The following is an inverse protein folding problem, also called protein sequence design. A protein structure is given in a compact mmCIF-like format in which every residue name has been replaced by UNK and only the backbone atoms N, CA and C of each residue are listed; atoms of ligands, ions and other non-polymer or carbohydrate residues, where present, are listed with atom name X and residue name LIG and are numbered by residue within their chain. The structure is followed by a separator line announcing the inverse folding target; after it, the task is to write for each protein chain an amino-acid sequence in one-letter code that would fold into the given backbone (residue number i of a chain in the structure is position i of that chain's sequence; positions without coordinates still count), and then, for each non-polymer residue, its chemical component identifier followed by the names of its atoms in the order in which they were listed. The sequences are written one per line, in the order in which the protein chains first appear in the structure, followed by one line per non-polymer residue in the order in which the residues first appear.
data_IF_645240491289
#
_entry.id   IF_645240491289
#
_cell.length_a   1.000
_cell.length_b   1.000
_cell.length_c   1.000
_cell.angle_alpha   90.00
_cell.angle_beta   90.00
_cell.angle_gamma   90.00
#
_symmetry.space_group_name_H-M   'P 1'
#
loop_
_entity.id
_entity.type
_entity.pdbx_description
1 polymer ?
#
# COMPACT_ATOMS: atom_id res chain seq x y z
N UNK A 1 19.21 -7.05 -8.74
CA UNK A 1 19.15 -5.87 -8.64
C UNK A 1 20.05 -4.51 -8.29
N UNK A 2 20.60 -3.98 -8.36
CA UNK A 2 21.17 -2.79 -7.77
C UNK A 2 20.74 -2.07 -7.52
N UNK A 3 21.20 -1.91 -5.97
CA UNK A 3 20.78 -0.93 -5.17
C UNK A 3 20.87 0.60 -5.46
N UNK A 4 21.67 1.10 -6.08
CA UNK A 4 21.81 2.44 -6.68
C UNK A 4 20.94 2.72 -7.46
N UNK A 5 20.62 1.67 -8.62
CA UNK A 5 19.73 1.73 -9.40
C UNK A 5 17.91 2.09 -8.77
N UNK A 6 17.83 1.29 -7.98
CA UNK A 6 16.84 1.48 -6.77
C UNK A 6 16.35 2.28 -6.59
N UNK A 7 17.77 3.02 -5.72
CA UNK A 7 17.23 4.10 -4.92
C UNK A 7 17.19 5.23 -5.37
N UNK A 8 17.84 5.62 -7.00
CA UNK A 8 17.72 6.42 -7.90
C UNK A 8 16.01 7.05 -8.33
N UNK A 9 15.38 5.38 -8.77
CA UNK A 9 14.40 5.38 -9.44
C UNK A 9 13.67 6.16 -8.21
N UNK A 10 13.40 5.77 -7.22
CA UNK A 10 12.81 5.86 -6.29
C UNK A 10 12.53 7.19 -6.07
N UNK A 11 14.06 7.93 -5.93
CA UNK A 11 13.83 9.36 -5.61
C UNK A 11 13.62 10.42 -6.98
N UNK A 12 13.38 9.38 -7.91
CA UNK A 12 12.70 10.37 -8.90
C UNK A 12 11.77 10.13 -9.09
N UNK A 13 10.64 8.98 -8.59
CA UNK A 13 9.33 9.10 -8.58
C UNK A 13 8.70 10.52 -7.73
N UNK A 14 9.84 10.40 -6.42
CA UNK A 14 9.47 11.27 -5.13
C UNK A 14 9.52 12.50 -5.54
N UNK A 15 10.19 12.98 -6.70
CA UNK A 15 10.42 14.11 -6.82
C UNK A 15 9.94 15.04 -7.96
N UNK A 16 8.79 13.68 -8.52
CA UNK A 16 7.41 14.62 -9.20
C UNK A 16 6.87 15.57 -8.60
N UNK A 17 6.34 14.78 -7.18
CA UNK A 17 5.54 15.12 -6.44
C UNK A 17 5.60 15.13 -4.55
N UNK A 18 6.46 16.31 -4.24
CA UNK A 18 7.30 16.33 -3.04
C UNK A 18 6.50 16.75 -2.30
N UNK A 19 5.27 17.68 -2.61
CA UNK A 19 4.17 18.09 -1.61
C UNK A 19 2.88 17.69 -1.65
N UNK A 20 3.05 16.82 -2.37
CA UNK A 20 1.90 15.84 -2.42
C UNK A 20 2.02 14.01 -2.81
N UNK A 21 2.48 13.42 -1.95
CA UNK A 21 2.84 12.24 -2.11
C UNK A 21 1.41 10.97 -2.85
N UNK A 22 0.38 11.89 -2.59
CA UNK A 22 -0.92 10.87 -3.15
C UNK A 22 -0.44 10.63 -4.62
N UNK A 23 -0.02 11.79 -5.46
CA UNK A 23 0.42 12.01 -6.81
C UNK A 23 0.97 10.81 -7.14
N UNK A 24 2.59 10.40 -6.60
CA UNK A 24 3.11 9.50 -6.86
C UNK A 24 2.81 8.30 -6.87
N UNK A 25 3.43 7.78 -8.12
CA UNK A 25 2.43 6.39 -8.54
C UNK A 25 3.20 5.11 -7.40
N UNK A 26 4.60 5.20 -7.17
CA UNK A 26 4.80 4.67 -5.85
C UNK A 26 5.50 5.38 -5.05
N UNK A 27 5.28 4.73 -3.92
CA UNK A 27 5.25 5.25 -2.20
C UNK A 27 6.20 4.01 -1.52
N UNK A 28 7.60 4.70 -1.34
CA UNK A 28 8.30 3.88 -0.68
C UNK A 28 9.24 4.23 0.17
N UNK A 29 8.57 5.70 1.08
CA UNK A 29 9.33 6.51 2.35
C UNK A 29 7.96 6.06 3.10
N UNK A 30 8.15 5.68 4.01
CA UNK A 30 7.17 5.84 5.52
C UNK A 30 6.69 6.95 5.82
N UNK A 31 7.19 8.31 5.91
CA UNK A 31 6.53 9.44 6.22
C UNK A 31 5.25 9.29 4.72
N UNK A 32 5.63 9.60 3.28
CA UNK A 32 4.80 9.30 2.54
C UNK A 32 3.71 8.38 2.34
N UNK A 33 4.19 7.78 2.95
CA UNK A 33 3.27 6.33 3.18
C UNK A 33 1.99 6.19 4.76
N UNK A 34 2.73 6.92 5.56
CA UNK A 34 1.79 7.62 6.73
C UNK A 34 0.80 8.81 6.51
N UNK A 35 1.43 9.80 5.42
CA UNK A 35 0.35 10.79 5.11
C UNK A 35 -0.66 10.15 4.14
N UNK A 36 -0.55 9.10 3.09
CA UNK A 36 -1.43 8.79 2.45
C UNK A 36 -2.30 7.85 2.73
N UNK A 37 -2.11 7.06 3.87
CA UNK A 37 -2.70 6.14 4.28
C UNK A 37 -3.74 7.00 5.96
N UNK A 38 -3.48 8.08 6.57
CA UNK A 38 -4.16 8.79 7.41
C UNK A 38 -4.55 9.68 7.23
N UNK A 39 -4.24 10.40 5.67
CA UNK A 39 -5.50 11.54 5.14
C UNK A 39 -6.23 11.02 4.29
N UNK A 40 -7.46 10.84 4.85
CA UNK A 40 -9.20 10.92 4.35
C UNK A 40 -9.65 11.79 3.04
N UNK A 41 -8.97 12.68 2.72
CA UNK A 41 -8.78 14.11 1.95
C UNK A 41 -7.71 13.67 0.79
N UNK A 42 -6.50 13.40 1.11
CA UNK A 42 -6.03 12.81 -0.17
C UNK A 42 -6.46 12.30 -1.27
N UNK A 43 -5.53 12.87 -2.76
CA UNK A 43 -6.25 12.43 -3.86
C UNK A 43 -4.77 11.13 -3.97
N UNK A 44 -4.96 10.00 -3.79
CA UNK A 44 -4.39 8.88 -3.67
C UNK A 44 -4.71 7.61 -5.49
N UNK A 45 -5.48 8.20 -6.20
CA UNK A 45 -5.84 7.38 -7.00
C UNK A 45 -4.75 7.48 -7.86
N UNK A 46 -3.34 8.07 -7.89
CA UNK A 46 -1.83 7.99 -8.83
C UNK A 46 -1.57 6.76 -8.55
N UNK A 47 -1.50 6.22 -7.24
CA UNK A 47 -1.15 5.59 -6.93
C UNK A 47 -1.23 3.87 -7.35
N UNK A 48 0.01 3.38 -7.66
CA UNK A 48 -0.02 2.30 -8.39
C UNK A 48 0.39 0.77 -7.75
N UNK A 49 1.48 1.68 -6.61
CA UNK A 49 2.71 0.77 -6.13
C UNK A 49 2.83 1.42 -4.37
N UNK A 50 3.09 0.08 -3.46
CA UNK A 50 3.34 0.62 -2.03
C UNK A 50 4.31 -0.32 -1.83
N UNK A 51 5.58 -0.15 -1.19
CA UNK A 51 6.27 -0.75 -0.45
C UNK A 51 6.87 -0.35 1.19
N UNK A 52 5.59 -1.14 2.17
CA UNK A 52 5.97 -1.06 3.33
C UNK A 52 6.71 -1.84 4.01
N UNK A 53 8.31 -1.36 4.68
CA UNK A 53 9.31 -2.32 4.63
C UNK A 53 9.21 -2.20 6.17
N UNK A 54 10.20 -3.40 6.85
CA UNK A 54 10.37 -3.41 8.11
C UNK A 54 11.12 -2.48 9.12
N UNK A 55 11.09 -2.01 9.96
CA UNK A 55 10.82 -1.44 11.10
C UNK A 55 10.41 0.19 10.59
N UNK A 56 9.89 0.21 9.75
CA UNK A 56 8.80 1.24 9.79
C UNK A 56 7.50 1.41 10.51
N UNK A 57 7.65 1.79 11.90
CA UNK A 57 6.26 2.40 12.89
C UNK A 57 5.48 3.02 12.04
N UNK A 58 4.73 2.21 11.35
CA UNK A 58 3.48 2.78 10.27
C UNK A 58 2.61 2.68 11.53
N UNK A 59 1.63 3.73 11.59
CA UNK A 59 0.96 3.82 12.32
C UNK A 59 -0.56 4.61 12.29
N UNK A 60 -0.94 3.84 11.42
CA UNK A 60 -2.47 4.40 10.49
C UNK A 60 -3.52 3.29 11.09
N UNK A 61 -4.45 3.85 11.86
CA UNK A 61 -5.86 3.18 12.51
C UNK A 61 -6.74 2.96 11.92
N UNK A 62 -7.21 2.97 10.57
CA UNK A 62 -8.11 3.59 9.73
C UNK A 62 -8.41 1.94 8.80
N UNK A 63 -9.42 1.22 9.70
CA UNK A 63 -9.90 -0.16 9.12
C UNK A 63 -9.97 0.55 7.08
N UNK A 64 -10.09 1.19 6.57
CA UNK A 64 -10.13 1.80 5.24
C UNK A 64 -9.07 2.24 4.58
N UNK A 65 -7.96 2.55 5.01
CA UNK A 65 -7.03 3.11 4.48
C UNK A 65 -6.59 2.78 3.15
N UNK A 66 -7.42 1.44 2.82
CA UNK A 66 -6.59 0.99 1.41
C UNK A 66 -7.69 1.87 0.20
N UNK A 67 -9.43 2.14 0.52
CA UNK A 67 -9.97 2.29 -0.02
C UNK A 67 -10.07 3.38 -0.96
N UNK A 68 -9.09 3.93 -0.74
CA UNK A 68 -8.86 5.45 -1.72
C UNK A 68 -7.43 5.37 -2.64
N UNK A 69 -6.85 4.00 -2.66
CA UNK A 69 -6.03 3.56 -3.55
C UNK A 69 -6.59 2.62 -4.38
N UNK A 70 -7.79 3.35 -5.06
CA UNK A 70 -8.34 2.47 -6.15
C UNK A 70 -7.67 1.68 -7.35
N UNK A 71 -6.20 2.10 -7.77
CA UNK A 71 -5.98 2.11 -8.67
C UNK A 71 -4.15 1.36 -8.81
N UNK A 72 -4.42 0.65 -6.60
CA UNK A 72 -3.39 -0.30 -6.21
C UNK A 72 -3.18 -1.33 -7.57
N UNK A 73 -1.79 -1.63 -7.57
CA UNK A 73 -1.39 -2.73 -8.82
C UNK A 73 -0.55 -3.96 -7.67
N UNK A 74 0.37 -3.14 -7.02
CA UNK A 74 1.38 -3.76 -6.75
C UNK A 74 1.56 -2.96 -4.56
N UNK A 75 1.49 -4.38 -4.05
CA UNK A 75 1.64 -4.30 -2.35
C UNK A 75 2.64 -4.74 -1.98
N UNK A 76 3.22 -4.24 -1.04
CA UNK A 76 4.57 -5.30 -0.44
C UNK A 76 4.45 -4.70 1.37
N UNK A 77 4.17 -5.76 2.06
CA UNK A 77 3.85 -5.31 3.55
C UNK A 77 5.06 -6.50 4.13
N UNK A 78 6.17 -5.84 4.68
CA UNK A 78 7.10 -6.14 5.23
C UNK A 78 6.83 -5.67 6.98
N UNK A 79 5.92 -4.31 7.13
CA UNK A 79 5.99 -3.72 8.31
C UNK A 79 4.96 -4.98 9.26
N UNK A 80 5.14 -4.83 10.63
CA UNK A 80 4.55 -5.12 11.64
C UNK A 80 3.44 -4.52 11.89
N UNK A 81 2.05 -4.57 12.43
CA UNK A 81 1.00 -3.37 12.54
C UNK A 81 -0.29 -3.19 11.98
N UNK A 82 0.20 -3.82 10.48
CA UNK A 82 -1.30 -3.50 9.77
C UNK A 82 -2.58 -4.43 10.29
N UNK A 83 -3.32 -3.58 9.84
CA UNK A 83 -5.20 -3.90 10.73
C UNK A 83 -5.28 -5.07 9.29
N UNK A 84 -5.17 -6.05 9.31
CA UNK A 84 -6.00 -6.97 8.79
C UNK A 84 -7.12 -6.87 8.28
N UNK A 85 -7.93 -6.12 8.98
CA UNK A 85 -9.20 -6.11 8.23
C UNK A 85 -9.63 -4.73 7.00
N UNK A 86 -8.28 -4.03 7.16
CA UNK A 86 -8.16 -3.29 5.89
C UNK A 86 -7.87 -3.54 4.38
N UNK A 87 -7.53 -4.94 4.45
CA UNK A 87 -7.39 -5.41 3.30
C UNK A 87 -8.57 -6.17 2.46
N UNK A 88 -9.65 -5.51 3.74
CA UNK A 88 -11.02 -5.98 2.83
C UNK A 88 -11.44 -4.92 1.53
N UNK A 89 -10.91 -3.87 2.00
CA UNK A 89 -10.86 -2.76 1.28
C UNK A 89 -9.76 -2.21 0.08
N UNK A 90 -8.86 -3.10 -0.27
CA UNK A 90 -8.02 -2.93 -0.67
C UNK A 90 -8.45 -3.14 -2.43
N UNK A 91 -7.37 -2.53 -3.57
CA UNK A 91 -8.15 -2.39 -4.88
C UNK A 91 -8.31 -3.72 -5.42
N UNK A 92 -9.30 -4.15 -6.37
CA UNK A 92 -9.79 -5.15 -6.71
C UNK A 92 -8.58 -5.21 -8.26
N UNK A 93 -8.00 -4.18 -8.60
CA UNK A 93 -6.77 -4.10 -9.56
C UNK A 93 -5.77 -4.44 -8.99
N UNK A 94 -5.32 -5.12 -7.38
CA UNK A 94 -4.40 -5.49 -7.31
C UNK A 94 -3.66 -6.69 -8.44
N UNK A 95 -2.66 -6.47 -8.35
CA UNK A 95 -1.80 -7.50 -9.44
C UNK A 95 -1.23 -8.47 -8.27
N UNK A 96 0.06 -7.81 -7.65
CA UNK A 96 0.69 -8.98 -6.60
C UNK A 96 0.62 -8.01 -5.58
N UNK A 97 0.73 -9.47 -4.01
CA UNK A 97 0.58 -8.65 -2.59
C UNK A 97 2.18 -9.93 -2.05
N UNK A 98 2.57 -9.38 -1.48
CA UNK A 98 3.49 -9.64 -0.75
C UNK A 98 3.57 -9.31 0.60
N UNK A 99 3.08 -9.97 1.57
CA UNK A 99 2.69 -9.77 3.07
C UNK A 99 3.23 -10.91 3.85
N UNK A 100 4.47 -10.38 4.56
CA UNK A 100 5.05 -11.29 5.63
C UNK A 100 5.15 -10.92 7.02
N UNK A 101 4.09 -10.03 7.66
CA UNK A 101 4.05 -10.27 8.74
C UNK A 101 3.12 -11.37 9.25
N UNK A 102 3.04 -12.65 10.56
CA UNK A 102 3.27 -13.44 10.80
C UNK A 102 1.70 -13.59 11.46
N UNK A 103 1.01 -12.46 11.25
CA UNK A 103 -0.25 -12.16 12.50
C UNK A 103 -1.82 -12.77 11.07
N UNK A 104 -1.60 -13.29 9.98
CA UNK A 104 -2.63 -13.74 9.20
C UNK A 104 -3.44 -14.85 10.07
N UNK A 105 -4.63 -14.39 10.71
CA UNK A 105 -5.33 -16.05 11.21
C UNK A 105 -6.37 -16.14 9.92
N UNK A 106 -6.58 -15.61 9.47
CA UNK A 106 -7.46 -15.74 7.60
C UNK A 106 -7.36 -14.86 6.95
N UNK A 107 -7.28 -15.49 5.36
CA UNK A 107 -7.31 -14.45 4.28
C UNK A 107 -8.20 -13.46 4.13
N UNK A 108 -7.72 -12.08 3.89
CA UNK A 108 -9.04 -11.11 3.70
C UNK A 108 -10.14 -11.46 2.73
N UNK A 109 -11.30 -11.08 3.05
CA UNK A 109 -12.79 -11.89 2.34
C UNK A 109 -12.49 -11.20 0.86
N UNK A 110 -11.92 -10.01 0.74
CA UNK A 110 -12.05 -9.63 -0.98
C UNK A 110 -11.42 -10.62 -1.45
N UNK A 111 -10.10 -11.52 -1.57
CA UNK A 111 -9.56 -12.71 -1.98
C UNK A 111 -9.95 -14.13 -2.42
N UNK A 112 -11.24 -13.86 -1.32
CA UNK A 112 -12.52 -15.16 -1.76
C UNK A 112 -13.19 -15.25 -3.14
N UNK A 113 -12.94 -16.02 -3.91
CA UNK A 113 -13.77 -16.20 -4.60
C UNK A 113 -15.21 -16.33 -4.35
N UNK A 114 -16.00 -15.43 -4.89
CA UNK A 114 -17.34 -15.71 -5.14
C UNK A 114 -17.42 -17.14 -5.21
N UNK A 115 -17.88 -18.46 -4.81
CA UNK A 115 -18.24 -19.48 -5.24
C UNK A 115 -19.66 -18.75 -6.20
N UNK A 116 -19.58 -19.01 -7.88
CA UNK A 116 -20.52 -19.24 -8.57
C UNK A 116 -21.50 -20.35 -8.18
N UNK A 117 -22.10 -20.20 -7.30
CA UNK A 117 -23.51 -21.40 -7.12
C UNK A 117 -24.15 -21.07 -8.56
N UNK A 118 -23.81 -22.56 -9.12
CA UNK A 118 -25.12 -22.61 -10.96
C UNK A 118 -25.84 -23.59 -9.84
#
# INVERSE_FOLDING_TARGET
MHVLLVQLGRKIVREQSVNDPGKCQFLNEPVDIDEVLSDDKSDSRCVIGMDLKEDEDITWTSERAFERLSNLQFLRIKSCGVNPQSMNYISRKLRALVWLSSQMTCFPSSFSQSSSSN
#
